data_IF_951329419220
#
_entry.id   IF_951329419220
#
_cell.length_a   1.000
_cell.length_b   1.000
_cell.length_c   1.000
_cell.angle_alpha   90.00
_cell.angle_beta   90.00
_cell.angle_gamma   90.00
#
_symmetry.space_group_name_H-M   'P 1'
#
loop_
_entity.id
_entity.type
_entity.pdbx_description
1 polymer ?
#
# COMPACT_ATOMS: atom_id res chain seq x y z
N UNK A 1 19.31 -8.21 4.35
CA UNK A 1 19.21 -8.18 6.00
C UNK A 1 18.32 -6.63 6.45
N UNK A 2 17.02 -7.18 7.20
CA UNK A 2 16.66 -6.58 8.32
C UNK A 2 17.02 -5.59 9.24
N UNK A 3 17.72 -4.25 9.00
CA UNK A 3 18.07 -2.97 9.64
C UNK A 3 17.17 -2.58 10.88
N UNK A 4 17.45 -1.60 11.82
CA UNK A 4 16.40 -1.21 12.68
C UNK A 4 17.07 -1.92 14.35
N UNK A 5 16.43 -1.47 15.38
CA UNK A 5 16.93 -1.98 16.24
C UNK A 5 16.72 -3.21 16.78
N UNK A 6 18.03 -3.64 18.26
CA UNK A 6 18.41 -5.12 18.61
C UNK A 6 17.14 -5.05 19.85
N UNK A 7 16.14 -5.55 19.06
CA UNK A 7 14.69 -6.34 18.98
C UNK A 7 15.42 -7.56 20.15
N UNK A 8 14.70 -8.25 21.06
CA UNK A 8 14.47 -9.38 21.86
C UNK A 8 13.79 -10.44 20.97
N UNK A 9 14.60 -11.48 20.89
CA UNK A 9 13.70 -12.79 20.10
C UNK A 9 11.98 -13.18 20.32
N UNK A 10 12.27 -12.69 21.73
CA UNK A 10 10.47 -13.00 21.98
C UNK A 10 9.67 -11.94 22.74
N UNK A 11 10.18 -10.73 21.84
CA UNK A 11 9.52 -9.44 21.56
C UNK A 11 8.19 -9.34 20.58
N UNK A 12 7.43 -9.19 21.19
CA UNK A 12 6.24 -8.88 19.60
C UNK A 12 6.55 -7.60 19.30
N UNK A 13 6.33 -8.42 17.51
CA UNK A 13 6.52 -7.33 16.65
C UNK A 13 5.52 -7.05 15.71
N UNK A 14 4.96 -5.89 15.42
CA UNK A 14 3.75 -5.52 14.46
C UNK A 14 4.54 -5.63 13.23
N UNK A 15 3.28 -6.50 11.94
CA UNK A 15 4.60 -6.24 10.79
C UNK A 15 2.97 -6.29 10.04
N UNK A 16 2.89 -5.89 8.81
CA UNK A 16 2.10 -5.11 7.50
C UNK A 16 2.92 -5.40 6.49
N UNK A 17 2.04 -6.00 5.42
CA UNK A 17 2.65 -6.03 4.19
C UNK A 17 1.35 -5.23 3.51
N UNK A 18 1.39 -4.41 2.52
CA UNK A 18 0.40 -3.83 2.07
C UNK A 18 1.22 -3.11 0.24
N UNK A 19 0.33 -3.11 -0.49
CA UNK A 19 0.85 -2.54 -1.87
C UNK A 19 0.38 -1.21 -1.90
N UNK A 20 1.00 -0.60 -2.77
CA UNK A 20 0.97 1.03 -3.27
C UNK A 20 0.85 1.10 -4.64
N UNK A 21 0.16 1.74 -5.17
CA UNK A 21 0.02 2.41 -6.98
C UNK A 21 0.47 3.36 -6.87
N UNK A 22 1.81 3.40 -7.69
CA UNK A 22 2.37 4.74 -8.75
C UNK A 22 1.25 4.56 -9.63
N UNK A 23 0.52 5.73 -9.90
CA UNK A 23 0.05 6.21 -10.72
C UNK A 23 0.34 7.61 -11.01
N UNK A 24 0.53 8.48 -12.30
CA UNK A 24 1.44 9.65 -12.64
C UNK A 24 0.60 10.35 -13.51
N UNK A 25 0.74 11.81 -13.92
CA UNK A 25 0.31 12.31 -15.02
C UNK A 25 1.60 13.24 -14.83
N UNK A 26 2.40 13.53 -15.74
CA UNK A 26 3.98 14.56 -15.99
C UNK A 26 4.48 14.30 -14.71
N UNK A 27 4.76 15.09 -13.84
CA UNK A 27 5.47 15.39 -12.48
C UNK A 27 4.65 14.80 -11.00
N UNK A 28 3.07 14.70 -11.17
CA UNK A 28 2.40 14.89 -10.43
C UNK A 28 1.83 13.21 -10.53
N UNK A 29 1.55 12.98 -8.84
CA UNK A 29 0.91 11.08 -8.41
C UNK A 29 -0.66 11.59 -8.19
N UNK A 30 -1.48 11.03 -9.08
CA UNK A 30 -3.10 10.50 -8.23
C UNK A 30 -2.90 10.07 -6.46
N UNK A 31 -3.20 10.84 -5.59
CA UNK A 31 -3.62 10.59 -4.45
C UNK A 31 -5.44 10.58 -4.34
N UNK A 32 -5.45 9.11 -3.47
CA UNK A 32 -6.72 9.81 -3.08
C UNK A 32 -7.15 9.54 -1.47
N UNK A 33 -8.07 10.32 -1.47
CA UNK A 33 -9.24 10.53 -0.07
C UNK A 33 -9.30 9.54 1.48
N UNK A 34 -8.47 8.93 1.80
CA UNK A 34 -8.48 8.24 3.49
C UNK A 34 -9.86 8.92 3.83
N UNK A 35 -11.00 8.43 3.39
CA UNK A 35 -12.44 8.96 4.28
C UNK A 35 -12.86 8.15 5.56
N UNK A 36 -12.12 6.90 5.72
CA UNK A 36 -12.67 5.93 6.43
C UNK A 36 -11.72 6.52 7.69
N UNK A 37 -10.08 6.77 7.86
CA UNK A 37 -9.27 6.66 9.00
C UNK A 37 -9.03 7.98 9.44
N UNK A 38 -8.47 9.13 8.43
CA UNK A 38 -7.56 10.01 8.54
C UNK A 38 -8.40 11.46 8.37
N UNK A 39 -8.81 10.73 6.89
CA UNK A 39 -9.09 12.14 6.26
C UNK A 39 -7.90 12.83 5.02
N UNK A 40 -6.98 11.99 5.26
CA UNK A 40 -5.33 12.13 4.61
C UNK A 40 -5.53 11.58 3.18
N UNK A 41 -4.80 12.31 2.17
CA UNK A 41 -4.22 12.07 0.79
C UNK A 41 -3.46 11.21 0.50
N UNK A 42 -3.95 9.59 0.18
CA UNK A 42 -2.67 8.75 -0.12
C UNK A 42 -2.82 8.28 -1.51
N UNK A 43 -1.84 6.94 -1.59
CA UNK A 43 -1.49 6.73 -2.91
C UNK A 43 -3.22 5.71 -2.90
N UNK A 44 -3.64 4.98 -3.58
CA UNK A 44 -4.19 4.13 -4.03
C UNK A 44 -3.47 2.90 -3.56
N UNK A 45 -4.18 2.08 -2.72
CA UNK A 45 -3.87 0.57 -2.61
C UNK A 45 -4.08 0.41 -0.81
N UNK A 46 -3.63 -0.68 -0.48
CA UNK A 46 -4.12 -1.15 1.21
C UNK A 46 -3.11 -2.43 1.40
N UNK A 47 -3.57 -2.92 2.47
CA UNK A 47 -2.70 -4.43 2.99
C UNK A 47 -3.25 -5.55 2.05
N UNK A 48 -2.49 -6.52 1.70
CA UNK A 48 -2.54 -7.94 1.18
C UNK A 48 -3.55 -8.45 1.87
N UNK A 49 -4.43 -9.33 1.70
CA UNK A 49 -5.67 -10.39 1.80
C UNK A 49 -4.56 -11.78 2.55
N UNK A 50 -5.32 -12.43 3.28
CA UNK A 50 -4.95 -14.09 3.00
C UNK A 50 -6.37 -14.67 3.12
N UNK A 51 -6.54 -15.78 2.86
CA UNK A 51 -7.36 -16.89 2.84
C UNK A 51 -7.52 -17.16 4.59
N UNK A 52 -8.60 -17.92 4.78
CA UNK A 52 -8.76 -18.64 5.67
C UNK A 52 -7.91 -20.03 6.13
N UNK A 53 -7.73 -20.51 4.93
CA UNK A 53 -6.69 -21.66 5.70
C UNK A 53 -5.01 -21.00 5.61
N UNK A 54 -4.59 -20.02 4.79
CA UNK A 54 -3.38 -19.31 5.43
C UNK A 54 -3.37 -18.86 6.43
N UNK A 55 -4.56 -18.33 7.31
CA UNK A 55 -4.79 -17.96 8.79
C UNK A 55 -4.67 -18.54 9.58
N UNK A 56 -5.31 -19.92 9.66
CA UNK A 56 -4.92 -21.25 10.28
C UNK A 56 -3.59 -21.41 10.61
N UNK A 57 -2.79 -21.66 9.07
CA UNK A 57 -1.20 -21.55 8.84
C UNK A 57 -0.31 -21.21 9.78
N UNK A 58 -1.03 -19.53 9.22
CA UNK A 58 -0.21 -18.38 10.96
C UNK A 58 -0.14 -18.67 11.79
N UNK A 59 -1.73 -18.56 12.14
CA UNK A 59 -1.39 -18.98 13.76
C UNK A 59 -0.73 -20.56 14.72
N UNK A 60 -0.60 -21.58 13.55
CA UNK A 60 -0.15 -23.01 13.93
C UNK A 60 1.65 -22.35 13.83
N UNK A 61 2.11 -22.22 12.86
CA UNK A 61 3.49 -21.97 13.12
C UNK A 61 4.04 -20.85 13.21
N UNK A 62 3.64 -19.36 13.20
CA UNK A 62 4.26 -18.17 13.84
C UNK A 62 3.93 -18.09 14.98
N UNK A 63 2.32 -18.54 15.41
CA UNK A 63 1.62 -17.95 16.53
C UNK A 63 1.00 -16.46 16.99
N UNK A 64 0.96 -16.10 15.45
CA UNK A 64 0.32 -15.14 14.98
C UNK A 64 -0.87 -14.69 15.57
N UNK A 65 -1.03 -13.14 16.28
CA UNK A 65 -2.35 -13.07 16.43
C UNK A 65 -2.50 -11.50 15.80
N UNK A 66 -3.94 -11.24 15.38
CA UNK A 66 -4.66 -10.25 14.69
C UNK A 66 -4.10 -9.02 15.52
N UNK A 67 -3.52 -7.57 14.84
CA UNK A 67 -3.32 -6.45 15.14
C UNK A 67 -4.67 -5.73 15.63
N UNK A 68 -4.60 -5.64 16.78
CA UNK A 68 -5.64 -5.14 17.75
C UNK A 68 -5.66 -3.51 17.76
N UNK A 69 -4.55 -2.98 17.18
CA UNK A 69 -3.78 -1.76 17.15
C UNK A 69 -4.46 -0.64 16.36
N UNK A 70 -5.33 -1.23 15.24
CA UNK A 70 -5.84 -0.46 14.49
C UNK A 70 -7.75 -1.78 14.73
N UNK A 71 -8.76 -0.96 14.93
CA UNK A 71 -9.97 -1.22 14.74
C UNK A 71 -9.87 -2.48 13.57
N UNK A 72 -10.65 -3.93 13.78
CA UNK A 72 -10.81 -4.37 12.99
C UNK A 72 -11.96 -4.27 12.50
N UNK A 73 -12.66 -4.25 11.02
CA UNK A 73 -13.80 -4.80 10.52
C UNK A 73 -13.74 -5.32 9.66
N UNK A 74 -15.05 -5.65 8.28
CA UNK A 74 -14.74 -6.08 7.66
C UNK A 74 -14.10 -6.10 6.40
N UNK A 75 -13.29 -4.74 6.18
CA UNK A 75 -12.89 -5.10 4.89
C UNK A 75 -11.61 -5.03 5.80
N UNK A 76 -10.49 -5.39 6.99
CA UNK A 76 -9.33 -5.43 7.99
C UNK A 76 -9.54 -6.33 8.14
N UNK A 77 -10.51 -7.27 7.64
CA UNK A 77 -10.52 -8.62 8.82
C UNK A 77 -9.34 -9.60 8.72
N UNK A 78 -8.93 -9.46 7.11
CA UNK A 78 -8.24 -10.97 6.50
C UNK A 78 -6.67 -10.65 6.45
N UNK A 79 -6.80 -9.10 7.14
CA UNK A 79 -5.26 -7.93 6.30
C UNK A 79 -4.09 -8.96 6.97
N UNK A 80 -3.03 -8.87 5.96
CA UNK A 80 -1.60 -9.66 6.13
C UNK A 80 -1.11 -7.86 7.21
N UNK A 81 -1.73 -8.03 8.30
CA UNK A 81 -1.20 -6.61 9.44
C UNK A 81 -1.79 -7.67 10.66
N UNK A 82 -0.40 -8.41 11.41
CA UNK A 82 -0.06 -9.04 12.47
C UNK A 82 0.66 -8.97 13.59
N UNK A 83 0.62 -9.76 14.37
CA UNK A 83 1.53 -9.19 15.68
C UNK A 83 1.93 -10.94 15.79
N UNK A 84 3.58 -11.09 16.10
CA UNK A 84 4.33 -12.09 16.29
C UNK A 84 5.19 -11.80 17.07
N UNK A 85 6.26 -13.02 16.98
CA UNK A 85 7.44 -12.87 18.02
C UNK A 85 8.37 -12.81 17.22
N UNK A 86 9.28 -11.57 17.35
CA UNK A 86 10.60 -11.36 16.92
C UNK A 86 11.34 -12.25 16.23
N UNK A 87 11.31 -14.01 16.94
CA UNK A 87 12.14 -14.89 16.92
C UNK A 87 11.45 -15.49 15.60
N UNK A 88 10.33 -15.25 14.66
CA UNK A 88 9.62 -15.98 13.59
C UNK A 88 9.59 -14.99 12.52
N UNK A 89 9.69 -13.77 12.68
CA UNK A 89 9.54 -12.18 11.80
C UNK A 89 10.38 -12.81 10.48
N UNK A 90 11.71 -13.28 10.28
CA UNK A 90 12.18 -14.13 8.91
C UNK A 90 11.48 -14.76 8.05
N UNK A 91 11.16 -15.77 8.95
CA UNK A 91 10.32 -17.39 8.60
C UNK A 91 9.05 -16.63 8.17
N UNK A 92 8.53 -15.49 8.87
CA UNK A 92 6.65 -15.23 8.69
C UNK A 92 7.33 -14.30 7.11
N UNK A 93 7.85 -13.48 6.58
CA UNK A 93 8.51 -12.40 5.83
C UNK A 93 8.88 -13.85 4.51
N UNK A 94 9.45 -14.68 4.80
CA UNK A 94 9.96 -15.95 3.84
C UNK A 94 8.62 -16.30 3.16
N UNK A 95 7.60 -17.03 4.34
CA UNK A 95 6.20 -17.36 3.72
C UNK A 95 5.49 -16.38 3.37
N UNK A 96 5.02 -15.18 3.24
CA UNK A 96 4.36 -14.66 2.30
C UNK A 96 5.06 -14.34 0.95
N UNK A 97 6.50 -14.30 0.87
CA UNK A 97 6.87 -14.29 -0.49
C UNK A 97 6.94 -15.63 -0.96
N UNK A 98 6.14 -16.60 -0.62
CA UNK A 98 5.46 -17.75 -1.33
C UNK A 98 4.57 -17.72 -2.39
N UNK A 99 3.43 -16.64 -1.96
CA UNK A 99 2.44 -16.42 -2.36
C UNK A 99 0.74 -17.70 -2.41
N UNK A 100 1.29 -18.11 -1.46
CA UNK A 100 0.20 -18.96 -1.40
C UNK A 100 -0.70 -18.80 -0.27
N UNK A 101 -2.02 -19.07 -0.67
CA UNK A 101 -3.03 -18.92 0.32
C UNK A 101 -3.09 -17.46 0.45
N UNK A 102 -2.95 -16.84 -0.42
CA UNK A 102 -2.91 -15.07 -0.15
C UNK A 102 -3.28 -14.19 -1.27
N UNK A 103 -3.76 -13.03 -1.68
CA UNK A 103 -3.76 -11.84 -2.65
C UNK A 103 -2.56 -11.87 -3.25
N UNK A 104 -2.61 -12.02 -4.73
CA UNK A 104 -1.30 -12.16 -5.47
C UNK A 104 -0.86 -10.78 -5.76
N UNK A 105 0.60 -10.15 -6.04
CA UNK A 105 0.88 -8.96 -6.98
C UNK A 105 0.47 -9.18 -8.44
N UNK A 106 0.44 -10.54 -9.21
CA UNK A 106 -0.29 -10.49 -10.13
C UNK A 106 -1.20 -10.57 -10.18
N UNK A 107 -2.18 -10.12 -9.37
CA UNK A 107 -3.81 -9.85 -9.56
C UNK A 107 -4.21 -8.57 -8.58
N UNK A 108 -3.83 -7.42 -8.91
CA UNK A 108 -3.89 -6.21 -7.64
C UNK A 108 -4.93 -5.41 -8.21
N UNK A 109 -6.14 -6.31 -8.10
CA UNK A 109 -7.45 -4.86 -8.58
C UNK A 109 -8.47 -4.60 -7.13
N UNK A 110 -8.43 -5.27 -6.49
CA UNK A 110 -9.09 -4.96 -5.27
C UNK A 110 -9.35 -3.75 -5.00
N UNK A 111 -8.24 -2.59 -4.34
CA UNK A 111 -8.09 -1.68 -3.63
C UNK A 111 -8.40 -0.81 -5.22
N UNK A 112 -8.10 -0.89 -6.22
CA UNK A 112 -8.23 0.00 -7.43
C UNK A 112 -9.35 0.20 -7.31
N UNK A 113 -10.31 -1.07 -7.87
CA UNK A 113 -11.77 -0.77 -7.34
C UNK A 113 -12.15 -0.15 -6.46
N UNK A 114 -12.47 -0.22 -4.82
CA UNK A 114 -12.58 0.26 -3.74
C UNK A 114 -12.37 2.05 -3.89
N UNK A 115 -11.42 2.03 -4.78
CA UNK A 115 -10.79 3.95 -4.15
C UNK A 115 -11.04 4.28 -5.42
N UNK A 116 -11.32 4.17 -6.71
CA UNK A 116 -11.10 4.54 -8.08
C UNK A 116 -12.67 4.65 -8.51
N UNK A 117 -12.98 2.87 -8.70
CA UNK A 117 -14.01 2.78 -9.75
C UNK A 117 -15.61 2.60 -8.82
N UNK A 118 -15.54 2.53 -7.69
CA UNK A 118 -16.19 2.72 -6.37
C UNK A 118 -17.13 3.77 -6.61
N UNK A 119 -16.04 4.55 -6.28
CA UNK A 119 -15.94 6.25 -6.05
C UNK A 119 -16.35 6.91 -7.17
N UNK A 120 -16.36 6.27 -8.24
CA UNK A 120 -16.49 6.99 -10.35
C UNK A 120 -15.27 8.14 -10.76
N UNK A 121 -14.17 7.77 -9.74
CA UNK A 121 -13.07 8.54 -10.45
C UNK A 121 -12.82 8.37 -11.81
N UNK A 122 -12.58 6.77 -12.14
CA UNK A 122 -12.53 6.59 -13.26
C UNK A 122 -13.36 5.32 -13.49
N UNK A 123 -13.63 5.27 -14.63
CA UNK A 123 -14.48 3.82 -15.38
C UNK A 123 -13.74 3.02 -16.28
N UNK A 124 -12.56 2.30 -16.17
CA UNK A 124 -12.41 1.07 -16.38
C UNK A 124 -12.36 -0.03 -16.27
N UNK A 125 -12.10 -1.25 -17.53
CA UNK A 125 -12.60 -2.42 -17.44
C UNK A 125 -10.98 -3.13 -17.60
N UNK A 126 -9.93 -2.83 -17.13
CA UNK A 126 -8.68 -3.35 -17.28
C UNK A 126 -8.03 -2.43 -16.69
N UNK A 127 -6.52 -3.03 -16.15
CA UNK A 127 -5.71 -1.98 -15.20
C UNK A 127 -4.24 -2.93 -15.90
N UNK A 128 -3.02 -2.20 -16.52
CA UNK A 128 -1.80 -2.61 -16.67
C UNK A 128 -0.96 -1.88 -15.68
N UNK A 129 -0.24 -2.76 -14.60
CA UNK A 129 0.96 -2.49 -14.28
C UNK A 129 2.00 -3.18 -14.17
N UNK A 130 3.41 -2.36 -13.67
CA UNK A 130 4.78 -2.77 -13.61
C UNK A 130 4.68 -2.86 -12.15
N UNK A 131 5.96 -4.31 -11.39
CA UNK A 131 6.17 -4.65 -10.31
C UNK A 131 7.94 -3.49 -9.93
N UNK A 132 7.43 -2.49 -9.26
CA UNK A 132 9.05 -1.54 -9.15
C UNK A 132 9.85 -1.90 -8.00
N UNK A 133 9.50 -2.90 -6.95
CA UNK A 133 10.09 -3.43 -5.80
C UNK A 133 9.22 -3.13 -4.78
N UNK A 134 10.27 -3.40 -3.32
CA UNK A 134 9.42 -3.23 -2.31
C UNK A 134 10.27 -2.32 -1.08
N UNK A 135 9.44 -1.52 -0.66
CA UNK A 135 9.84 -0.18 0.25
C UNK A 135 9.71 -1.96 1.41
N UNK A 136 10.86 -1.80 2.24
CA UNK A 136 10.88 -1.88 3.79
C UNK A 136 11.45 -0.83 4.95
N UNK A 137 10.63 -0.92 5.56
CA UNK A 137 11.11 -0.17 6.81
C UNK A 137 12.17 -0.46 7.64
N UNK A 138 12.96 0.11 8.68
CA UNK A 138 13.34 -0.59 9.67
C UNK A 138 12.48 -1.20 10.43
N UNK A 139 12.99 -1.65 11.49
CA UNK A 139 12.19 -2.54 12.54
C UNK A 139 13.03 -1.38 13.72
N UNK A 140 11.81 -0.84 14.26
CA UNK A 140 11.89 0.43 14.80
C UNK A 140 10.80 0.22 15.69
N UNK A 141 10.94 0.56 17.09
CA UNK A 141 9.91 1.26 18.08
C UNK A 141 8.63 2.27 18.24
N UNK A 142 7.59 2.10 17.39
CA UNK A 142 6.30 2.82 17.16
C UNK A 142 5.93 3.85 18.36
N UNK A 143 6.22 4.64 18.23
CA UNK A 143 5.97 5.65 19.17
C UNK A 143 4.11 5.97 19.74
N UNK A 144 3.97 5.45 18.30
CA UNK A 144 2.21 5.72 18.09
C UNK A 144 1.27 4.45 18.84
N UNK A 145 1.81 3.20 18.21
CA UNK A 145 1.22 1.73 18.69
C UNK A 145 2.04 1.28 20.13
N UNK A 146 3.06 2.05 20.46
CA UNK A 146 3.78 1.58 21.25
C UNK A 146 3.76 -0.06 21.13
N UNK A 147 4.29 -0.83 20.33
CA UNK A 147 5.03 -1.83 19.69
C UNK A 147 6.33 -1.66 18.99
N UNK A 148 7.24 -2.90 18.91
CA UNK A 148 8.37 -2.57 17.57
C UNK A 148 7.53 -3.00 16.33
N UNK A 149 7.56 -2.67 15.37
CA UNK A 149 6.84 -2.51 14.02
C UNK A 149 7.95 -2.78 12.67
N UNK A 150 7.68 -3.52 11.70
CA UNK A 150 8.21 -3.04 10.60
C UNK A 150 6.92 -3.42 9.53
N UNK A 151 7.08 -2.59 7.89
CA UNK A 151 6.19 -2.30 7.33
C UNK A 151 6.63 -2.86 6.00
N UNK A 152 6.24 -3.41 5.10
CA UNK A 152 6.40 -4.04 3.86
C UNK A 152 5.31 -3.51 2.84
N UNK A 153 6.26 -2.73 1.83
CA UNK A 153 5.35 -1.59 1.22
C UNK A 153 5.51 -2.48 -0.79
N UNK A 154 4.90 -3.49 -1.50
CA UNK A 154 5.29 -3.39 -2.99
C UNK A 154 4.52 -2.25 -3.61
N UNK A 155 5.62 -1.77 -4.10
CA UNK A 155 5.29 -0.39 -5.56
C UNK A 155 5.13 -1.04 -6.70
N UNK A 156 4.03 -0.70 -7.21
CA UNK A 156 3.85 -0.92 -8.53
C UNK A 156 3.29 0.16 -9.28
N UNK A 157 3.42 0.05 -10.23
CA UNK A 157 3.29 1.41 -11.51
C UNK A 157 2.38 1.28 -12.28
N UNK A 158 1.22 2.16 -12.28
CA UNK A 158 0.23 2.33 -13.39
C UNK A 158 1.23 2.39 -14.91
N UNK A 159 1.22 1.53 -15.74
CA UNK A 159 0.69 1.45 -17.38
C UNK A 159 -0.34 1.92 -17.73
N UNK A 160 -0.97 3.35 -17.76
CA UNK A 160 -1.89 3.80 -18.51
C UNK A 160 -2.74 3.25 -20.30
N UNK A 161 -3.07 2.71 -21.24
CA UNK A 161 -3.22 2.82 -22.06
C UNK A 161 -3.66 4.68 -23.18
N UNK A 162 -3.43 4.23 -23.81
CA UNK A 162 -3.85 6.08 -24.18
C UNK A 162 -4.87 6.95 -23.84
N UNK A 163 -6.12 6.31 -23.74
CA UNK A 163 -7.32 6.12 -23.44
C UNK A 163 -7.59 6.69 -22.13
N UNK A 164 -6.86 5.72 -21.08
CA UNK A 164 -6.37 6.27 -20.01
C UNK A 164 -5.53 7.36 -19.71
N UNK A 165 -4.57 7.62 -20.35
CA UNK A 165 -3.67 8.76 -20.32
C UNK A 165 -4.50 10.11 -20.50
N UNK A 166 -5.35 9.78 -21.56
CA UNK A 166 -6.40 11.03 -21.89
C UNK A 166 -7.03 11.63 -20.10
N UNK A 167 -8.23 10.37 -19.78
CA UNK A 167 -8.65 10.68 -18.35
C UNK A 167 -8.01 11.00 -17.34
N UNK A 168 -6.68 10.46 -17.35
CA UNK A 168 -6.09 11.32 -15.98
C UNK A 168 -5.31 12.37 -16.49
N UNK A 169 -5.14 12.80 -17.41
CA UNK A 169 -4.99 14.04 -17.33
C UNK A 169 -6.36 15.46 -17.39
N UNK A 170 -7.65 15.05 -17.89
CA UNK A 170 -8.83 15.55 -17.61
C UNK A 170 -9.07 15.51 -16.04
N UNK A 171 -9.01 14.33 -15.38
CA UNK A 171 -9.03 13.96 -14.21
C UNK A 171 -7.91 15.26 -13.37
N UNK A 172 -6.75 15.28 -13.60
CA UNK A 172 -5.46 16.56 -13.48
C UNK A 172 -5.97 17.72 -13.35
N UNK A 173 -6.41 17.95 -14.30
CA UNK A 173 -7.32 19.12 -14.84
C UNK A 173 -8.51 20.03 -13.50
N UNK A 174 -8.77 18.64 -13.13
CA UNK A 174 -9.92 18.92 -12.35
C UNK A 174 -9.85 19.18 -10.84
N UNK A 175 -10.68 20.08 -10.04
CA UNK A 175 -10.50 20.00 -8.57
C UNK A 175 -11.93 18.71 -8.01
N UNK A 176 -11.03 18.32 -7.13
CA UNK A 176 -12.12 17.21 -6.28
C UNK A 176 -11.99 16.65 -4.72
N UNK A 177 -12.92 16.72 -4.12
CA UNK A 177 -12.46 16.12 -2.55
C UNK A 177 -12.28 15.10 -2.22
N UNK A 178 -12.63 13.77 -3.16
CA UNK A 178 -12.36 12.44 -3.50
C UNK A 178 -10.52 12.34 -3.59
N UNK A 179 -9.66 13.36 -4.64
CA UNK A 179 -8.62 12.58 -5.07
C UNK A 179 -7.74 14.42 -5.29
N UNK A 180 -6.52 13.96 -5.77
CA UNK A 180 -5.42 15.24 -5.90
C UNK A 180 -4.29 14.77 -6.74
N UNK A 181 -4.09 15.50 -7.67
CA UNK A 181 -2.40 15.20 -8.31
C UNK A 181 -1.32 16.19 -7.42
N UNK A 182 -0.44 15.49 -6.63
CA UNK A 182 0.53 16.12 -6.41
C UNK A 182 1.88 15.65 -6.67
N UNK A 183 2.46 16.88 -6.72
CA UNK A 183 3.79 16.80 -6.90
C UNK A 183 4.68 15.99 -5.87
N UNK A 184 6.12 15.90 -6.56
CA UNK A 184 7.05 14.86 -5.75
C UNK A 184 7.24 16.08 -3.82
N UNK A 185 7.44 17.22 -4.16
CA UNK A 185 7.47 17.91 -3.23
C UNK A 185 6.20 18.66 -2.39
N UNK A 186 5.00 18.60 -2.79
CA UNK A 186 4.06 18.50 -1.76
C UNK A 186 3.89 16.97 -1.10
N UNK A 187 4.30 15.82 -1.99
CA UNK A 187 4.79 14.86 -1.09
C UNK A 187 5.42 14.77 -0.16
N UNK A 188 6.08 15.31 -0.21
CA UNK A 188 7.76 15.41 0.50
C UNK A 188 7.14 16.33 1.97
N UNK A 189 6.85 17.46 1.27
CA UNK A 189 5.75 18.39 2.69
C UNK A 189 4.56 18.21 3.55
N UNK A 190 4.08 16.54 3.02
CA UNK A 190 3.05 16.53 3.44
C UNK A 190 1.94 17.30 3.33
N UNK A 191 2.10 17.96 2.36
CA UNK A 191 0.61 19.24 1.93
C UNK A 191 0.87 20.50 2.73
N UNK A 192 2.27 20.67 3.13
CA UNK A 192 2.46 21.90 3.85
C UNK A 192 3.31 22.82 2.59
N UNK A 193 2.04 24.18 2.74
CA UNK A 193 3.08 24.79 1.89
C UNK A 193 4.19 25.77 1.96
N UNK A 194 4.92 25.61 1.21
CA UNK A 194 6.76 26.28 1.76
C UNK A 194 6.47 27.75 1.76
N UNK A 195 5.84 28.36 1.69
CA UNK A 195 5.63 29.96 1.00
C UNK A 195 5.17 30.56 2.13
N UNK A 196 4.18 29.83 2.47
CA UNK A 196 3.46 30.41 4.51
C UNK A 196 3.63 29.54 5.14
N UNK A 197 4.23 28.14 5.27
CA UNK A 197 3.99 26.98 6.26
C UNK A 197 3.03 26.59 6.85
N UNK A 198 1.71 27.07 5.60
CA UNK A 198 0.25 26.64 6.13
C UNK A 198 0.45 25.31 5.71
N UNK A 199 -0.34 24.31 6.26
CA UNK A 199 -1.27 22.97 5.88
C UNK A 199 -2.32 23.31 5.11
N UNK A 200 -2.25 23.35 3.80
CA UNK A 200 -3.23 23.08 2.85
C UNK A 200 -3.80 21.95 2.53
N UNK A 201 -3.59 20.91 2.35
CA UNK A 201 -4.67 19.37 2.44
C UNK A 201 -3.37 18.30 3.49
N UNK A 202 -3.64 17.13 3.94
CA UNK A 202 -2.96 16.53 4.45
C UNK A 202 -2.19 15.19 4.09
N UNK A 203 -1.55 15.03 3.80
CA UNK A 203 -0.72 13.82 2.99
C UNK A 203 -0.37 13.11 4.02
N UNK A 204 -0.60 11.53 3.76
CA UNK A 204 -0.49 10.37 4.63
C UNK A 204 1.43 10.08 4.18
N UNK A 205 1.92 10.45 5.62
CA UNK A 205 3.40 9.72 5.38
C UNK A 205 4.10 8.95 4.58
N UNK A 206 3.66 7.85 4.56
CA UNK A 206 3.41 6.77 3.79
C UNK A 206 3.39 7.25 1.92
N UNK A 207 2.65 7.92 1.28
CA UNK A 207 3.11 8.38 0.31
C UNK A 207 4.06 9.27 -0.28
N UNK A 208 5.26 9.11 0.52
CA UNK A 208 6.52 8.96 -0.18
C UNK A 208 7.27 7.80 -0.57
N UNK A 209 6.82 6.94 -0.33
CA UNK A 209 7.42 5.48 -0.93
C UNK A 209 7.09 5.16 -2.52
N UNK A 210 5.94 6.31 -3.06
CA UNK A 210 5.48 5.77 -4.49
C UNK A 210 6.30 7.08 -5.08
N UNK A 211 7.17 7.88 -4.76
CA UNK A 211 7.98 8.47 -5.29
C UNK A 211 8.94 8.15 -6.09
N UNK A 212 9.06 8.32 -7.37
CA UNK A 212 10.15 7.94 -8.74
C UNK A 212 11.53 7.97 -7.79
N UNK A 213 11.78 9.04 -7.72
CA UNK A 213 13.24 9.46 -6.70
C UNK A 213 13.54 8.21 -5.28
N UNK A 214 12.78 7.72 -5.17
CA UNK A 214 12.85 6.71 -3.70
C UNK A 214 13.09 5.33 -4.66
N UNK A 215 12.95 5.12 -5.94
CA UNK A 215 13.00 3.77 -6.43
C UNK A 215 14.36 3.18 -6.14
N UNK A 216 15.34 3.89 -6.49
CA UNK A 216 16.39 3.29 -6.37
C UNK A 216 16.62 2.00 -4.25
N UNK A 217 16.32 2.97 -3.53
CA UNK A 217 15.59 2.61 -1.97
C UNK A 217 14.98 1.15 -1.84
N UNK A 218 14.02 0.82 -3.00
CA UNK A 218 12.84 -0.76 -3.46
C UNK A 218 14.24 -1.54 -2.99
N UNK A 219 14.27 -2.49 -3.00
CA UNK A 219 14.34 -4.05 -2.44
C UNK A 219 14.12 -4.41 -3.41
N UNK A 220 14.87 -5.20 -4.01
CA UNK A 220 14.50 -6.08 -5.17
C UNK A 220 12.96 -7.55 -5.05
N UNK A 221 12.27 -7.68 -6.08
CA UNK A 221 11.54 -8.63 -5.62
C UNK A 221 11.75 -9.75 -7.17
N UNK A 222 11.32 -10.78 -6.67
CA UNK A 222 11.59 -11.97 -8.04
C UNK A 222 10.88 -10.99 -9.08
N UNK A 223 9.62 -10.66 -8.86
CA UNK A 223 8.96 -9.54 -10.12
C UNK A 223 9.11 -8.70 -10.43
N UNK A 224 10.19 -8.39 -9.60
CA UNK A 224 10.59 -6.49 -10.57
C UNK A 224 11.25 -6.47 -12.15
N UNK A 225 10.08 -5.56 -12.56
CA UNK A 225 10.26 -5.30 -13.89
C UNK A 225 9.18 -6.18 -14.39
N UNK A 226 8.08 -7.26 -14.17
CA UNK A 226 6.99 -7.93 -14.68
C UNK A 226 6.22 -7.06 -15.01
N UNK A 227 5.37 -7.05 -15.95
CA UNK A 227 4.13 -6.35 -16.36
C UNK A 227 3.14 -7.23 -16.31
N UNK A 228 1.65 -6.57 -15.28
CA UNK A 228 0.50 -7.66 -15.15
C UNK A 228 -0.67 -6.64 -15.78
N UNK A 229 -1.48 -7.36 -16.35
CA UNK A 229 -2.56 -6.79 -16.72
C UNK A 229 -3.91 -7.95 -16.06
N UNK A 230 -4.79 -6.72 -15.47
CA UNK A 230 -5.64 -7.58 -14.84
C UNK A 230 -6.99 -6.83 -15.18
N UNK A 231 -7.84 -7.56 -15.30
CA UNK A 231 -9.56 -7.17 -15.55
C UNK A 231 -9.80 -6.92 -14.16
N UNK A 232 -10.52 -5.98 -14.22
CA UNK A 232 -11.46 -5.32 -13.25
C UNK A 232 -12.58 -5.73 -13.43
N UNK A 233 -13.17 -6.61 -12.73
CA UNK A 233 -14.79 -7.44 -12.83
C UNK A 233 -15.55 -6.81 -11.41
N UNK A 234 -16.91 -6.05 -12.21
CA UNK A 234 -17.23 -5.49 -11.34
C UNK A 234 -18.38 -6.41 -10.68
N UNK A 235 -18.01 -6.36 -9.30
CA UNK A 235 -18.84 -7.01 -7.93
C UNK A 235 -20.01 -6.95 -8.04
N UNK A 236 -20.00 -6.03 -8.94
CA UNK A 236 -21.99 -5.84 -8.46
C UNK A 236 -22.78 -6.62 -9.55
N UNK A 237 -22.15 -7.72 -10.44
CA UNK A 237 -22.45 -9.02 -10.79
C UNK A 237 -22.84 -10.11 -10.19
N UNK A 238 -23.93 -10.25 -9.35
CA UNK A 238 -24.44 -11.48 -8.62
C UNK A 238 -25.59 -10.72 -8.30
#
# INVERSE_FOLDING_TARGET
MLRGDIVKKDSIVRISFAYLFRIKVGNKYLLVKNERNTGKYQPVGGVYKFTENEKMELKNKFHVIDDDRIPIDKSSKDDYRLQLENRYLKKFIKRFDKKANRESIDNLSREFIEELIDKEIVNWNQINYRVCGRHITNLEFSQHFQIYEILLADIVELLPTKDQEIDLKKLAENSSDLYKFADAYEINSLGVDPKNKKLQESIATHTKKILQENEGNLCKLPEQGKCYRVNIIDSNVE
#
